data_IF_426215477516
#
_entry.id   IF_426215477516
#
_cell.length_a   1.000
_cell.length_b   1.000
_cell.length_c   1.000
_cell.angle_alpha   90.00
_cell.angle_beta   90.00
_cell.angle_gamma   90.00
#
_symmetry.space_group_name_H-M   'P 1'
#
loop_
_entity.id
_entity.type
_entity.pdbx_description
1 polymer ?
#
# COMPACT_ATOMS: atom_id res chain seq x y z
N UNK A 1 20.76 -13.58 20.65
CA UNK A 1 22.00 -12.39 20.52
C UNK A 1 22.20 -12.42 18.80
N UNK A 2 21.93 -11.64 18.25
CA UNK A 2 22.25 -11.39 16.64
C UNK A 2 23.48 -11.27 16.62
N UNK A 3 24.57 -11.69 16.17
CA UNK A 3 26.14 -11.66 16.17
C UNK A 3 26.14 -10.57 14.76
N UNK A 4 26.86 -9.55 14.83
CA UNK A 4 26.98 -8.41 13.77
C UNK A 4 28.55 -8.79 13.25
N UNK A 5 28.02 -9.44 11.75
CA UNK A 5 29.61 -9.84 11.28
C UNK A 5 30.21 -8.62 10.75
N UNK A 6 31.43 -8.48 10.58
CA UNK A 6 32.19 -6.98 10.80
C UNK A 6 32.26 -6.61 9.45
N UNK A 7 32.50 -7.11 8.37
CA UNK A 7 31.83 -6.78 6.83
C UNK A 7 30.31 -6.35 6.70
N UNK A 8 29.39 -6.74 7.38
CA UNK A 8 28.08 -6.68 7.21
C UNK A 8 27.73 -7.22 5.80
N UNK A 9 28.67 -8.23 5.19
CA UNK A 9 28.01 -8.57 4.24
C UNK A 9 26.90 -9.57 4.05
N UNK A 10 26.35 -10.00 5.49
CA UNK A 10 25.63 -10.81 5.64
C UNK A 10 24.37 -10.29 5.12
N UNK A 11 23.98 -9.68 6.02
CA UNK A 11 22.94 -8.12 5.87
C UNK A 11 22.69 -8.12 4.52
N UNK A 12 23.62 -7.56 3.97
CA UNK A 12 23.34 -6.96 2.95
C UNK A 12 23.34 -8.13 1.72
N UNK A 13 24.08 -9.52 1.82
CA UNK A 13 23.29 -10.45 0.85
C UNK A 13 21.64 -10.92 1.03
N UNK A 14 21.35 -10.96 2.25
CA UNK A 14 19.79 -11.26 2.46
C UNK A 14 18.81 -10.12 2.36
N UNK A 15 19.47 -8.51 2.47
CA UNK A 15 18.75 -7.66 1.83
C UNK A 15 18.65 -7.90 0.13
N UNK A 16 19.68 -8.30 -0.81
CA UNK A 16 19.57 -7.95 -1.76
C UNK A 16 18.60 -9.41 -2.28
N UNK A 17 19.08 -10.71 -1.34
CA UNK A 17 18.19 -11.55 -2.05
C UNK A 17 16.53 -11.18 -1.71
N UNK A 18 16.28 -10.24 -1.06
CA UNK A 18 14.59 -10.28 -0.61
C UNK A 18 13.77 -10.17 -2.56
N UNK A 19 13.03 -10.94 -2.48
CA UNK A 19 11.90 -10.82 -4.02
C UNK A 19 11.33 -9.70 -3.68
N UNK A 20 11.19 -8.77 -4.84
CA UNK A 20 10.63 -7.53 -4.51
C UNK A 20 8.90 -7.86 -3.98
N UNK A 21 8.78 -7.51 -2.72
CA UNK A 21 7.31 -7.27 -2.41
C UNK A 21 6.62 -7.76 -3.31
N UNK A 22 5.50 -8.48 -3.81
CA UNK A 22 4.35 -8.38 -4.87
C UNK A 22 3.86 -7.51 -4.32
N UNK A 23 3.64 -5.87 -4.63
CA UNK A 23 2.68 -5.62 -4.36
C UNK A 23 1.72 -6.07 -4.80
N UNK A 24 0.58 -6.35 -3.88
CA UNK A 24 -0.73 -7.17 -4.86
C UNK A 24 -0.98 -6.14 -5.25
N UNK A 25 -1.18 -6.72 -6.98
CA UNK A 25 -1.48 -5.85 -7.95
C UNK A 25 -3.45 -6.20 -7.83
N UNK A 26 -3.57 -5.27 -6.81
CA UNK A 26 -5.16 -4.90 -6.54
C UNK A 26 -6.29 -4.71 -7.67
N UNK A 27 -6.72 -5.95 -7.94
CA UNK A 27 -7.33 -5.80 -9.67
C UNK A 27 -8.64 -5.52 -9.57
N UNK A 28 -9.12 -4.65 -8.63
CA UNK A 28 -10.25 -3.44 -8.78
C UNK A 28 -10.64 -2.57 -7.66
N UNK A 29 -10.04 -1.46 -8.34
CA UNK A 29 -9.72 -0.27 -7.42
C UNK A 29 -10.21 0.70 -7.89
N UNK A 30 -11.68 0.66 -8.49
CA UNK A 30 -12.76 0.63 -8.90
C UNK A 30 -14.22 1.06 -8.42
N UNK A 31 -14.47 2.36 -7.91
CA UNK A 31 -15.77 2.44 -7.33
C UNK A 31 -16.93 1.70 -7.72
N UNK A 32 -18.03 0.61 -6.54
CA UNK A 32 -18.82 0.02 -7.45
C UNK A 32 -20.28 1.38 -7.47
N UNK A 33 -20.26 2.45 -6.78
CA UNK A 33 -21.26 3.66 -7.10
C UNK A 33 -20.53 4.26 -8.52
N UNK A 34 -19.24 4.78 -8.94
CA UNK A 34 -18.62 5.31 -9.41
C UNK A 34 -17.95 4.50 -10.26
N UNK A 35 -18.04 4.30 -11.37
CA UNK A 35 -17.37 3.03 -12.35
C UNK A 35 -16.32 3.66 -13.21
N UNK A 36 -16.21 5.05 -13.18
CA UNK A 36 -15.52 6.04 -13.78
C UNK A 36 -13.96 6.28 -12.49
N UNK A 37 -14.51 6.08 -11.74
CA UNK A 37 -13.84 6.43 -10.31
C UNK A 37 -12.89 5.64 -9.77
N UNK A 38 -11.62 6.21 -9.73
CA UNK A 38 -10.69 5.03 -8.98
C UNK A 38 -10.70 5.57 -7.20
N UNK A 39 -10.38 4.26 -6.33
CA UNK A 39 -10.33 4.31 -5.35
C UNK A 39 -9.10 5.00 -5.19
N UNK A 40 -8.63 5.65 -3.86
CA UNK A 40 -7.13 6.17 -3.79
C UNK A 40 -6.88 5.67 -2.36
N UNK A 41 -5.85 5.25 -2.11
CA UNK A 41 -5.59 4.47 -0.52
C UNK A 41 -5.01 5.82 0.05
N UNK A 42 -5.69 5.48 1.31
CA UNK A 42 -5.44 6.57 2.36
C UNK A 42 -4.72 5.75 3.77
N UNK A 43 -3.63 6.94 4.09
CA UNK A 43 -3.17 6.25 5.05
C UNK A 43 -2.43 4.60 5.00
N UNK A 44 -2.31 4.21 3.95
CA UNK A 44 -1.43 3.20 3.47
C UNK A 44 -2.50 1.83 3.93
N UNK A 45 -3.83 2.21 4.42
CA UNK A 45 -4.91 0.99 5.01
C UNK A 45 -6.15 0.82 4.70
N UNK A 46 -6.44 2.13 4.15
CA UNK A 46 -8.07 1.62 3.75
C UNK A 46 -8.21 2.43 1.72
N UNK A 47 -9.08 1.71 0.93
CA UNK A 47 -9.50 2.72 -0.41
C UNK A 47 -10.87 3.38 0.09
N UNK A 48 -10.80 4.53 -0.67
CA UNK A 48 -11.91 5.70 -0.05
C UNK A 48 -11.48 5.97 -1.75
N UNK A 49 -13.49 5.59 -1.80
CA UNK A 49 -13.55 6.77 -2.75
C UNK A 49 -13.56 8.21 -3.02
N UNK A 50 -13.17 9.57 -3.27
CA UNK A 50 -13.13 10.56 -3.73
C UNK A 50 -14.53 11.62 -3.88
N UNK A 51 -15.55 10.51 -4.68
CA UNK A 51 -16.61 11.37 -4.98
C UNK A 51 -17.19 11.10 -3.87
N UNK A 52 -17.51 9.82 -3.12
CA UNK A 52 -18.60 9.16 -2.35
C UNK A 52 -18.12 10.04 -1.07
N UNK A 53 -16.98 10.69 -0.93
CA UNK A 53 -16.19 11.47 0.75
C UNK A 53 -16.63 12.97 0.58
N UNK A 54 -16.71 12.98 -1.03
CA UNK A 54 -17.37 14.57 -1.35
C UNK A 54 -18.68 14.76 -1.22
N UNK A 55 -19.48 14.20 -1.41
CA UNK A 55 -20.99 14.12 -1.29
C UNK A 55 -21.41 14.01 0.13
N UNK A 56 -20.50 13.36 0.94
CA UNK A 56 -20.87 13.34 2.29
C UNK A 56 -21.21 14.58 3.12
N UNK A 57 -22.04 15.01 3.81
CA UNK A 57 -22.69 16.27 3.99
C UNK A 57 -22.07 15.86 5.00
N UNK A 58 -20.82 17.12 5.26
CA UNK A 58 -19.83 16.92 7.16
C UNK A 58 -21.18 16.85 8.01
N UNK A 59 -21.46 16.09 8.31
CA UNK A 59 -22.28 16.08 9.73
C UNK A 59 -21.90 17.26 10.36
N UNK A 60 -22.64 17.71 11.53
CA UNK A 60 -22.28 19.03 12.05
C UNK A 60 -22.10 18.39 13.28
#
# INVERSE_FOLDING_TARGET
MIKRDDDGRRWFVGFMHRPPRKQPSDPDQVCPEHPDTRLVRVLGRSWICPRCTRNRPASP
#
